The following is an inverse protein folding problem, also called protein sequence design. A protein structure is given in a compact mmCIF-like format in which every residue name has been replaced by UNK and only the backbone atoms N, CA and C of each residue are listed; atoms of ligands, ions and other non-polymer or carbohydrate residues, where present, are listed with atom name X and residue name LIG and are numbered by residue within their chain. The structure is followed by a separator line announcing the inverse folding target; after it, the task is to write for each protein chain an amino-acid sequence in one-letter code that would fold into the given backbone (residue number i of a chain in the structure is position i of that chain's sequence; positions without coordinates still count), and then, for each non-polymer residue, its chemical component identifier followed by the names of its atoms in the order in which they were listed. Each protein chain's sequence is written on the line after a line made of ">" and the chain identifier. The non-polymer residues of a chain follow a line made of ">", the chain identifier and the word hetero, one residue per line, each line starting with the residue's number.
data_IF_418848817067
#
_entry.id   IF_418848817067
#
_cell.length_a   1.000
_cell.length_b   1.000
_cell.length_c   1.000
_cell.angle_alpha   90.00
_cell.angle_beta   90.00
_cell.angle_gamma   90.00
#
_symmetry.space_group_name_H-M   'P 1'
#
loop_
_entity.id
_entity.type
_entity.pdbx_description
1 polymer ?
#
# COMPACT_ATOMS: atom_id res chain seq x y z
N UNK A 1 19.37 -0.48 -36.51
CA UNK A 1 19.81 -1.59 -35.34
C UNK A 1 19.65 -0.86 -34.24
N UNK A 2 19.89 -0.02 -33.50
CA UNK A 2 19.97 0.55 -32.45
C UNK A 2 18.05 0.67 -31.58
N UNK A 3 17.33 0.76 -32.36
CA UNK A 3 15.98 0.43 -31.93
C UNK A 3 15.51 -0.75 -31.54
N UNK A 4 16.16 -1.67 -31.97
CA UNK A 4 16.11 -3.35 -31.41
C UNK A 4 16.05 -3.47 -30.04
N UNK A 5 16.97 -2.71 -29.54
CA UNK A 5 17.16 -2.95 -28.06
C UNK A 5 15.84 -1.93 -27.18
N UNK A 6 16.08 -0.91 -27.88
CA UNK A 6 14.41 -0.43 -27.30
C UNK A 6 12.90 -0.91 -27.19
N UNK A 7 12.67 -2.00 -28.46
CA UNK A 7 12.04 -2.94 -28.06
C UNK A 7 11.88 -3.43 -27.51
N UNK A 8 13.08 -4.41 -27.15
CA UNK A 8 13.26 -5.54 -26.36
C UNK A 8 12.78 -4.96 -24.58
N UNK A 9 13.46 -3.76 -24.41
CA UNK A 9 12.94 -3.46 -23.22
C UNK A 9 11.26 -2.77 -22.84
N UNK A 10 11.05 -2.41 -23.75
CA UNK A 10 9.59 -2.17 -23.86
C UNK A 10 8.66 -3.66 -23.16
N UNK A 11 9.12 -4.73 -24.23
CA UNK A 11 8.62 -5.55 -23.94
C UNK A 11 8.56 -5.98 -22.63
N UNK A 12 9.93 -5.97 -21.79
CA UNK A 12 10.07 -6.25 -20.54
C UNK A 12 9.28 -5.39 -19.72
N UNK A 13 9.12 -4.15 -19.89
CA UNK A 13 8.62 -3.59 -18.95
C UNK A 13 7.32 -3.47 -19.01
N UNK A 14 6.27 -4.75 -19.98
CA UNK A 14 5.20 -4.83 -19.80
C UNK A 14 5.04 -6.05 -18.82
N UNK A 15 6.20 -6.91 -18.45
CA UNK A 15 5.92 -7.68 -17.35
C UNK A 15 5.88 -7.59 -16.30
N UNK A 16 6.04 -6.14 -16.13
CA UNK A 16 6.54 -5.92 -14.86
C UNK A 16 4.84 -5.26 -14.27
N UNK A 17 3.75 -5.86 -14.78
CA UNK A 17 2.33 -5.11 -14.77
C UNK A 17 1.86 -6.07 -13.77
N UNK A 18 2.19 -5.41 -12.58
CA UNK A 18 2.39 -6.23 -11.27
C UNK A 18 1.56 -5.82 -11.06
N UNK A 19 0.33 -6.54 -9.01
CA UNK A 19 -0.27 -5.20 -8.77
C UNK A 19 -0.47 -5.05 -7.40
N UNK A 20 1.28 -4.15 -7.39
CA UNK A 20 1.84 -3.29 -6.08
C UNK A 20 2.04 -2.38 -6.84
N UNK A 21 1.76 -1.39 -6.05
CA UNK A 21 2.01 -0.05 -6.08
C UNK A 21 3.58 0.12 -5.60
N UNK A 22 4.23 0.80 -6.18
CA UNK A 22 5.93 0.67 -6.12
C UNK A 22 5.82 2.39 -5.47
N UNK A 23 5.23 2.68 -5.34
CA UNK A 23 4.96 4.05 -4.81
C UNK A 23 5.15 4.15 -2.96
N UNK A 24 5.75 5.29 -2.55
CA UNK A 24 4.85 5.08 -0.63
C UNK A 24 4.12 6.13 -0.30
N UNK A 25 3.02 5.57 0.27
CA UNK A 25 2.06 6.57 0.92
C UNK A 25 2.51 6.78 1.99
N UNK A 26 1.63 7.90 2.20
CA UNK A 26 1.55 8.60 3.75
C UNK A 26 0.70 7.57 4.39
N UNK A 27 0.79 8.25 6.14
CA UNK A 27 -0.08 8.02 6.74
C UNK A 27 -0.57 9.67 7.66
N UNK A 28 -1.16 9.53 8.32
CA UNK A 28 -1.35 10.79 9.22
C UNK A 28 -0.07 11.25 9.77
N UNK A 29 0.92 10.43 10.55
CA UNK A 29 2.07 10.62 10.95
C UNK A 29 3.56 10.34 9.58
N UNK A 30 4.11 11.45 9.83
CA UNK A 30 5.16 11.88 8.95
C UNK A 30 6.51 10.84 9.10
N UNK A 31 6.52 10.28 10.18
CA UNK A 31 7.47 9.16 10.60
C UNK A 31 6.83 7.57 10.18
N UNK A 32 5.68 7.45 9.92
CA UNK A 32 5.05 6.31 9.21
C UNK A 32 4.81 6.29 7.80
N UNK A 33 4.84 5.63 6.90
CA UNK A 33 4.71 5.33 5.86
C UNK A 33 4.23 4.04 5.34
N UNK A 34 3.92 3.78 4.18
CA UNK A 34 2.97 2.21 4.06
C UNK A 34 3.75 2.05 2.68
N UNK A 35 4.39 0.95 2.50
CA UNK A 35 5.26 0.29 1.01
C UNK A 35 4.43 -0.51 0.64
N UNK A 36 4.85 -1.16 -0.31
CA UNK A 36 4.37 -2.07 -1.13
C UNK A 36 2.53 -2.55 -1.03
N UNK A 37 2.26 -1.95 -1.19
CA UNK A 37 0.65 -1.93 -1.28
C UNK A 37 0.26 -2.95 -2.40
N UNK A 38 -0.69 -4.18 -2.03
CA UNK A 38 -0.77 -4.81 -2.87
C UNK A 38 -2.32 -5.27 -2.82
N UNK A 39 -3.08 -5.70 -3.44
CA UNK A 39 -4.52 -6.34 -3.63
C UNK A 39 -4.63 -7.76 -3.98
N UNK A 40 -5.35 -8.54 -2.82
CA UNK A 40 -5.65 -10.44 -3.73
C UNK A 40 -6.89 -10.59 -2.91
N UNK A 41 -7.56 -11.12 -3.31
CA UNK A 41 -8.78 -11.92 -3.43
C UNK A 41 -9.38 -10.73 -1.92
N UNK A 42 -10.02 -9.79 -1.89
CA UNK A 42 -10.44 -8.95 -0.90
C UNK A 42 -9.36 -8.65 0.31
N UNK A 43 -8.40 -9.02 0.06
CA UNK A 43 -7.15 -8.35 1.18
C UNK A 43 -6.26 -7.45 0.68
N UNK A 44 -6.52 -6.50 1.47
CA UNK A 44 -4.65 -5.56 1.25
C UNK A 44 -4.33 -5.53 1.98
N UNK A 45 -2.95 -5.74 1.49
CA UNK A 45 -1.96 -6.08 2.42
C UNK A 45 -0.52 -4.98 1.68
N UNK A 46 0.25 -5.14 2.98
CA UNK A 46 1.75 -3.81 2.56
C UNK A 46 2.44 -3.80 3.40
N UNK A 47 3.53 -3.07 3.79
CA UNK A 47 4.11 -2.93 4.40
C UNK A 47 4.00 -1.73 5.36
N UNK A 48 4.24 -1.31 6.75
CA UNK A 48 3.69 -0.23 7.57
C UNK A 48 5.04 -0.26 7.83
N UNK A 49 6.40 0.99 7.41
CA UNK A 49 7.78 1.33 7.46
C UNK A 49 7.60 2.28 8.70
N UNK A 50 8.17 2.19 9.89
CA UNK A 50 8.67 3.29 10.58
C UNK A 50 9.89 3.68 10.64
N UNK A 51 10.07 4.94 10.12
CA UNK A 51 10.89 5.94 9.59
C UNK A 51 11.80 6.39 11.14
N UNK A 52 10.92 6.53 12.29
CA UNK A 52 11.18 7.11 13.43
C UNK A 52 11.75 6.63 14.47
N UNK A 53 12.42 6.88 15.18
CA UNK A 53 13.43 6.31 16.63
C UNK A 53 12.84 5.67 17.53
N UNK A 54 11.59 5.90 17.53
CA UNK A 54 10.29 5.66 18.67
C UNK A 54 10.02 4.33 18.07
N UNK A 55 9.39 3.66 18.86
CA UNK A 55 8.23 2.68 18.07
C UNK A 55 7.49 3.18 18.32
N UNK A 56 6.70 2.52 16.95
CA UNK A 56 5.22 2.47 17.30
C UNK A 56 4.01 1.64 17.89
N UNK A 57 3.18 1.77 18.01
CA UNK A 57 1.89 0.54 19.00
C UNK A 57 0.76 1.34 19.23
N UNK A 58 0.16 0.98 18.04
CA UNK A 58 -1.05 1.37 18.39
C UNK A 58 -2.58 1.04 17.24
N UNK A 59 -2.87 1.50 16.56
CA UNK A 59 -4.32 1.38 15.95
C UNK A 59 -3.81 1.83 14.15
N UNK A 60 -3.99 0.82 13.73
CA UNK A 60 -3.68 1.31 12.09
C UNK A 60 -5.15 0.66 11.13
N UNK A 61 -5.66 1.87 10.40
CA UNK A 61 -6.95 1.58 9.98
C UNK A 61 -6.27 1.91 8.43
N UNK A 62 -7.37 1.45 7.48
CA UNK A 62 -7.41 1.81 5.90
C UNK A 62 -9.07 2.47 5.54
N UNK A 63 -9.16 3.63 5.03
CA UNK A 63 -10.23 3.81 4.30
C UNK A 63 -10.15 3.51 2.72
N UNK A 64 -10.97 2.71 2.02
CA UNK A 64 -10.98 2.98 0.74
C UNK A 64 -12.18 3.99 0.01
N UNK A 65 -11.28 4.25 -0.87
CA UNK A 65 -12.03 5.43 -1.43
C UNK A 65 -11.89 5.49 -3.01
N UNK A 66 -13.29 5.62 -3.73
CA UNK A 66 -13.39 5.18 -4.93
C UNK A 66 -12.87 6.12 -6.06
N UNK A 67 -13.51 6.55 -7.44
CA UNK A 67 -12.58 7.32 -8.00
C UNK A 67 -13.40 8.71 -8.19
N UNK A 68 -14.31 8.87 -7.17
CA UNK A 68 -15.26 10.06 -7.06
C UNK A 68 -14.81 10.67 -5.95
N UNK A 69 -13.77 9.78 -4.59
CA UNK A 69 -13.78 10.33 -3.25
C UNK A 69 -14.32 9.90 -2.58
N UNK A 70 -15.67 8.95 -2.52
CA UNK A 70 -16.67 8.53 -1.71
C UNK A 70 -16.13 7.18 -0.79
N UNK A 71 -15.96 6.93 0.82
CA UNK A 71 -15.68 6.13 1.07
C UNK A 71 -16.43 4.81 0.97
N UNK A 72 -15.72 3.55 0.25
CA UNK A 72 -16.80 2.15 0.00
C UNK A 72 -16.19 0.80 0.87
N UNK A 73 -14.83 1.54 1.66
CA UNK A 73 -14.76 0.43 2.39
C UNK A 73 -13.90 0.81 3.94
N UNK A 74 -13.46 0.18 4.91
CA UNK A 74 -12.65 0.35 5.85
C UNK A 74 -12.27 -0.67 6.93
N UNK A 75 -11.20 -0.43 6.71
CA UNK A 75 -10.71 -1.74 8.14
C UNK A 75 -9.74 -1.08 8.88
N UNK A 76 -9.78 -1.93 10.07
CA UNK A 76 -8.84 -1.05 11.66
C UNK A 76 -8.08 -2.46 11.82
N UNK A 77 -6.91 -2.59 12.10
CA UNK A 77 -6.33 -3.56 12.93
C UNK A 77 -5.05 -2.40 14.22
N UNK A 78 -4.60 -3.76 15.51
CA UNK A 78 -3.90 -2.98 16.27
C UNK A 78 -1.92 -3.97 15.12
N UNK A 79 -1.23 -2.66 15.75
CA UNK A 79 0.29 -3.24 15.41
C UNK A 79 1.34 -2.75 16.04
N UNK A 80 2.14 -3.07 15.96
CA UNK A 80 3.64 -2.45 16.63
C UNK A 80 4.70 -2.59 15.60
N UNK A 81 5.59 -1.85 15.52
CA UNK A 81 6.37 -1.60 14.60
C UNK A 81 7.50 -0.93 15.36
N UNK A 82 8.79 -1.82 15.25
CA UNK A 82 10.27 -0.90 16.04
C UNK A 82 10.72 0.35 15.21
N UNK A 83 11.23 0.77 16.24
CA UNK A 83 11.89 2.25 15.32
C UNK A 83 12.97 1.48 14.21
N UNK A 84 12.99 2.18 13.60
CA UNK A 84 13.45 2.30 11.98
C UNK A 84 13.03 0.65 11.41
N UNK A 85 12.03 0.35 11.33
CA UNK A 85 12.28 -1.11 10.92
C UNK A 85 10.30 -0.95 10.12
N UNK A 86 10.20 -2.58 9.59
CA UNK A 86 8.78 -2.56 9.01
C UNK A 86 7.98 -3.46 9.35
N UNK A 87 6.76 -3.60 9.31
CA UNK A 87 5.84 -4.45 10.18
C UNK A 87 5.08 -4.85 8.66
N UNK A 88 4.55 -6.08 8.63
CA UNK A 88 3.74 -6.71 7.06
C UNK A 88 2.52 -6.37 7.63
N UNK A 89 1.48 -6.20 7.38
CA UNK A 89 -0.30 -6.14 7.15
C UNK A 89 -1.13 -6.90 6.29
N UNK A 90 -1.93 -7.32 7.00
CA UNK A 90 -2.96 -7.63 5.75
C UNK A 90 -4.10 -7.43 6.55
N UNK A 91 -5.32 -6.51 5.94
CA UNK A 91 -6.42 -6.39 5.99
C UNK A 91 -7.30 -7.19 5.09
N UNK A 92 -8.44 -8.22 6.25
CA UNK A 92 -8.78 -8.84 5.24
C UNK A 92 -10.25 -8.83 5.31
N UNK A 93 -10.81 -9.45 4.19
CA UNK A 93 -12.48 -9.43 3.52
C UNK A 93 -13.43 -8.20 3.59
N UNK A 94 -12.29 -7.19 2.75
CA UNK A 94 -12.59 -5.59 2.07
C UNK A 94 -13.44 -5.99 1.06
N UNK A 95 -15.07 -6.07 0.69
CA UNK A 95 -15.68 -6.66 -0.45
C UNK A 95 -15.57 -5.65 -1.42
N UNK A 96 -15.10 -4.49 -1.48
CA UNK A 96 -15.64 -3.23 -2.28
C UNK A 96 -14.08 -3.89 -3.46
N UNK A 97 -13.08 -3.97 -2.74
CA UNK A 97 -11.32 -4.18 -3.59
C UNK A 97 -11.26 -4.26 -4.52
N UNK A 98 -10.39 -2.92 -4.93
CA UNK A 98 -10.48 -2.82 -6.62
C UNK A 98 -8.75 -1.84 -6.36
N UNK A 99 -7.64 -2.36 -6.81
CA UNK A 99 -6.51 -1.42 -6.61
C UNK A 99 -6.26 -0.79 -7.44
N UNK A 100 -6.41 -0.72 -8.96
CA UNK A 100 -6.58 -0.14 -9.83
C UNK A 100 -7.43 1.23 -9.81
N UNK A 101 -8.53 1.16 -9.25
CA UNK A 101 -9.87 2.03 -9.65
C UNK A 101 -9.40 2.68 -8.55
N UNK A 102 -8.93 2.97 -6.66
CA UNK A 102 -9.17 2.26 -5.70
C UNK A 102 -8.24 3.83 -5.23
N UNK A 103 -8.34 4.44 -3.79
CA UNK A 103 -7.00 5.40 -3.11
C UNK A 103 -7.51 4.83 -1.65
N UNK A 104 -6.25 4.81 -1.33
CA UNK A 104 -6.02 4.44 -0.41
C UNK A 104 -5.71 5.42 1.37
N UNK A 105 -6.68 5.61 2.45
CA UNK A 105 -5.97 6.68 3.36
C UNK A 105 -5.75 5.97 4.39
N UNK A 106 -4.51 6.06 4.98
CA UNK A 106 -3.56 4.85 5.67
C UNK A 106 -3.90 6.01 7.35
N UNK A 107 -4.16 5.32 8.28
CA UNK A 107 -3.99 6.48 9.32
C UNK A 107 -3.93 5.53 10.71
N UNK A 108 -2.93 6.03 11.53
CA UNK A 108 -2.39 5.79 12.96
C UNK A 108 -3.02 6.15 13.99
N UNK A 109 -3.29 5.57 15.01
CA UNK A 109 -3.11 6.14 16.48
C UNK A 109 -2.59 5.92 17.04
#
# INVERSE_FOLDING_TARGET
>A
MKHWNSMIAVIVSMFCTVLTHAETLKTNNPELVVKRVYCVDYNLGGVLVNKGDQPFRGSFSVAVKDEEGDVVGRNKMRLRVGAENGARFSFHYINTLDCKKQKFEFRVE
#
